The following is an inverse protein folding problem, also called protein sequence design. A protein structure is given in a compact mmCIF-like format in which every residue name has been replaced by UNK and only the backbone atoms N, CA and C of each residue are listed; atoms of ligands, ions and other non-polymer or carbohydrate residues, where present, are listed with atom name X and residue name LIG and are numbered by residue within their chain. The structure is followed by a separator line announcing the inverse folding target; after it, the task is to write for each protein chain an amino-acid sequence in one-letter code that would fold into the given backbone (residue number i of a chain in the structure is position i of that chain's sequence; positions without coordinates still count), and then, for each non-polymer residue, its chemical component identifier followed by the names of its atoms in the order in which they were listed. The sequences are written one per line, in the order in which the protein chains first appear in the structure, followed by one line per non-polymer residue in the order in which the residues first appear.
data_IF_829574311962
#
_entry.id   IF_829574311962
#
_cell.length_a   1.000
_cell.length_b   1.000
_cell.length_c   1.000
_cell.angle_alpha   90.00
_cell.angle_beta   90.00
_cell.angle_gamma   90.00
#
_symmetry.space_group_name_H-M   'P 1'
#
loop_
_entity.id
_entity.type
_entity.pdbx_description
1 polymer ?
#
# COMPACT_ATOMS: atom_id res chain seq x y z
N UNK A 1 30.58 41.26 62.79
CA UNK A 1 30.88 41.59 61.27
C UNK A 1 30.73 40.41 60.46
N UNK A 2 32.26 40.32 60.73
CA UNK A 2 32.78 39.03 59.79
C UNK A 2 31.48 37.25 59.86
N UNK A 3 31.23 37.02 60.74
CA UNK A 3 30.28 36.09 61.45
C UNK A 3 28.82 36.05 60.29
N UNK A 4 28.33 37.14 60.46
CA UNK A 4 27.03 37.46 60.30
C UNK A 4 27.44 37.86 58.15
N UNK A 5 28.56 38.18 57.60
CA UNK A 5 28.78 38.01 56.15
C UNK A 5 29.57 36.96 55.55
N UNK A 6 30.02 35.89 56.45
CA UNK A 6 30.23 34.27 55.98
C UNK A 6 28.79 33.62 56.02
N UNK A 7 27.84 33.53 57.28
CA UNK A 7 26.32 33.00 56.94
C UNK A 7 25.84 33.97 55.78
N UNK A 8 25.61 34.95 55.36
CA UNK A 8 24.86 35.48 53.77
C UNK A 8 25.94 34.44 52.94
N UNK A 9 27.02 34.71 52.79
CA UNK A 9 27.93 34.20 51.68
C UNK A 9 27.31 32.57 51.71
N UNK A 10 27.39 31.34 52.67
CA UNK A 10 27.09 30.37 52.84
C UNK A 10 25.88 29.86 52.54
N UNK A 11 24.61 30.95 52.37
CA UNK A 11 23.15 30.58 52.47
C UNK A 11 22.90 31.15 50.76
N UNK A 12 23.92 32.05 49.87
CA UNK A 12 23.91 32.51 48.57
C UNK A 12 24.38 31.20 47.75
N UNK A 13 25.70 30.38 48.30
CA UNK A 13 26.14 29.14 47.82
C UNK A 13 24.80 27.91 48.26
N UNK A 14 24.43 27.46 48.38
CA UNK A 14 23.66 26.51 49.51
C UNK A 14 22.41 27.02 48.08
N UNK A 15 21.91 28.16 48.19
CA UNK A 15 20.65 28.17 47.34
C UNK A 15 21.39 28.07 45.66
N UNK A 16 22.39 28.22 45.86
CA UNK A 16 22.95 28.18 43.82
C UNK A 16 23.08 26.67 44.31
N UNK A 17 23.72 25.54 44.54
CA UNK A 17 23.51 24.54 45.07
C UNK A 17 22.24 23.71 44.20
N UNK A 18 21.13 24.25 45.36
CA UNK A 18 19.62 24.03 45.10
C UNK A 18 18.83 24.15 43.76
N UNK A 19 19.26 25.30 43.01
CA UNK A 19 19.10 26.01 41.92
C UNK A 19 19.55 24.85 41.17
N UNK A 20 20.59 25.02 41.04
CA UNK A 20 21.35 23.48 39.91
C UNK A 20 21.31 22.57 40.13
N UNK A 21 20.76 21.95 41.22
CA UNK A 21 20.39 20.54 41.53
C UNK A 21 18.82 20.65 40.69
N UNK A 22 18.10 21.26 40.81
CA UNK A 22 16.71 21.64 40.44
C UNK A 22 17.07 21.64 39.35
N UNK A 23 17.83 22.48 38.28
CA UNK A 23 17.59 21.96 37.34
C UNK A 23 18.10 21.22 36.56
N UNK A 24 19.16 20.32 37.27
CA UNK A 24 19.47 19.14 36.34
C UNK A 24 18.50 18.16 36.56
N UNK A 25 17.72 18.72 37.24
CA UNK A 25 16.24 17.64 37.72
C UNK A 25 15.06 18.32 36.72
N UNK A 26 14.79 19.60 36.47
CA UNK A 26 13.62 19.62 35.95
C UNK A 26 13.71 19.76 34.14
N UNK A 27 12.63 18.82 34.08
CA UNK A 27 12.45 18.16 32.71
C UNK A 27 13.60 17.78 31.48
N UNK A 28 14.17 16.70 31.09
CA UNK A 28 14.68 16.20 30.44
C UNK A 28 13.11 16.58 29.23
N UNK A 29 13.25 17.40 28.53
CA UNK A 29 12.40 17.41 27.20
C UNK A 29 12.43 16.42 26.83
N UNK A 30 11.65 15.37 26.82
CA UNK A 30 11.48 14.47 26.09
C UNK A 30 11.26 14.11 24.43
N UNK A 31 11.88 13.94 23.83
CA UNK A 31 11.60 13.58 22.35
C UNK A 31 9.94 13.26 21.88
N UNK A 32 9.59 13.95 21.45
CA UNK A 32 7.97 13.55 21.01
C UNK A 32 7.67 14.19 19.45
N UNK A 33 7.44 13.61 18.71
CA UNK A 33 7.02 13.14 17.49
C UNK A 33 8.52 13.26 16.13
N UNK A 34 8.32 14.30 15.42
CA UNK A 34 9.26 13.75 14.41
C UNK A 34 10.39 14.43 14.56
N UNK A 35 11.51 13.77 14.58
CA UNK A 35 12.98 14.54 14.94
C UNK A 35 14.04 13.88 13.52
N UNK A 36 14.70 15.00 13.47
CA UNK A 36 15.60 14.79 11.84
C UNK A 36 17.52 14.54 12.64
N UNK A 37 17.40 13.19 12.38
CA UNK A 37 18.85 13.21 12.92
C UNK A 37 20.11 12.74 12.08
N UNK A 38 21.57 13.78 11.45
CA UNK A 38 22.46 13.03 10.61
C UNK A 38 21.65 12.62 9.48
N UNK A 39 20.75 13.40 8.69
CA UNK A 39 19.73 13.26 7.53
C UNK A 39 18.88 11.85 7.75
N UNK A 40 18.48 11.35 9.05
CA UNK A 40 17.69 10.38 8.96
C UNK A 40 16.28 10.56 9.65
N UNK A 41 15.19 10.50 9.60
CA UNK A 41 14.05 10.61 10.08
C UNK A 41 13.39 9.80 10.98
N UNK A 42 13.41 9.80 12.34
CA UNK A 42 13.01 8.96 13.56
C UNK A 42 11.67 9.78 14.39
N UNK A 43 10.75 9.04 14.40
CA UNK A 43 9.72 9.51 15.36
C UNK A 43 9.58 8.79 16.79
N UNK A 44 9.51 9.76 17.90
CA UNK A 44 9.09 9.52 19.10
C UNK A 44 7.65 9.56 19.36
N UNK A 45 7.50 9.02 20.78
CA UNK A 45 6.22 9.14 21.83
C UNK A 45 6.95 8.32 23.23
N UNK A 46 6.61 9.85 24.11
CA UNK A 46 6.78 9.87 25.19
C UNK A 46 8.00 9.45 25.45
N UNK A 47 8.98 10.04 24.87
CA UNK A 47 10.43 9.91 24.98
C UNK A 47 10.97 8.57 24.50
N UNK A 48 10.40 7.74 23.84
CA UNK A 48 10.69 6.36 23.34
C UNK A 48 10.94 6.68 21.92
N UNK A 49 11.96 6.15 20.91
CA UNK A 49 12.14 5.65 19.74
C UNK A 49 10.88 4.75 19.26
N UNK A 50 10.67 4.63 18.25
CA UNK A 50 9.29 3.79 17.58
C UNK A 50 10.50 3.08 16.68
N UNK A 51 10.40 1.98 16.20
CA UNK A 51 11.40 0.93 16.14
C UNK A 51 10.65 -0.46 15.77
N UNK A 52 10.87 -0.47 14.51
CA UNK A 52 10.39 -2.01 13.67
C UNK A 52 8.94 -1.82 13.83
N UNK A 53 8.11 -0.64 14.24
CA UNK A 53 6.63 -0.73 13.67
C UNK A 53 6.05 0.29 12.78
N UNK A 54 4.77 0.09 12.73
CA UNK A 54 3.96 0.95 11.94
C UNK A 54 3.75 2.55 13.22
N UNK A 55 3.52 3.90 12.54
CA UNK A 55 2.97 5.01 13.52
C UNK A 55 1.88 5.26 12.13
N UNK A 56 0.62 5.46 12.70
CA UNK A 56 -0.34 6.62 12.47
C UNK A 56 -0.17 7.62 12.90
N UNK A 57 0.32 8.96 12.53
CA UNK A 57 0.40 9.97 12.75
C UNK A 57 -1.11 10.47 12.64
N UNK A 58 -1.01 11.98 13.60
CA UNK A 58 -2.57 12.15 13.89
C UNK A 58 -3.09 12.99 12.11
N UNK A 59 -2.30 13.17 11.24
CA UNK A 59 -2.51 13.32 10.35
C UNK A 59 -3.49 12.24 9.08
N UNK A 60 -3.18 11.23 9.69
CA UNK A 60 -3.57 9.78 9.12
C UNK A 60 -2.71 8.84 8.28
N UNK A 61 -1.60 9.49 8.21
CA UNK A 61 -0.84 9.24 7.38
C UNK A 61 0.36 7.87 7.93
N UNK A 62 0.23 6.80 7.39
CA UNK A 62 1.39 5.83 7.94
C UNK A 62 2.78 5.74 7.65
N UNK A 63 3.43 5.19 8.38
CA UNK A 63 4.53 5.52 7.99
C UNK A 63 5.60 4.49 9.47
N UNK A 64 6.77 3.45 8.36
CA UNK A 64 7.34 2.36 8.94
C UNK A 64 8.93 2.60 9.64
N UNK A 65 8.93 2.42 10.98
CA UNK A 65 10.26 2.62 11.54
C UNK A 65 11.07 1.25 11.09
N UNK A 66 12.21 1.24 10.93
CA UNK A 66 13.39 0.13 11.33
C UNK A 66 13.57 -0.31 12.12
N UNK A 67 14.68 -0.99 13.09
CA UNK A 67 14.82 -1.83 13.51
C UNK A 67 15.94 -0.52 14.58
N UNK A 68 16.66 0.19 13.81
CA UNK A 68 17.39 1.28 13.97
C UNK A 68 16.39 2.62 14.43
N UNK A 69 15.18 3.06 14.00
CA UNK A 69 14.29 3.78 14.40
C UNK A 69 14.40 4.95 12.98
N UNK A 70 15.30 4.29 11.92
CA UNK A 70 15.01 5.03 10.58
C UNK A 70 14.25 5.22 10.23
N UNK A 71 12.95 6.08 9.20
CA UNK A 71 11.96 5.79 8.63
C UNK A 71 12.04 4.73 7.31
N UNK A 72 11.56 4.20 6.96
CA UNK A 72 11.67 3.40 5.85
C UNK A 72 10.81 3.94 4.78
N UNK A 73 10.93 3.87 3.38
CA UNK A 73 11.09 4.09 2.02
C UNK A 73 11.01 2.77 1.07
N UNK A 74 10.52 2.89 0.38
CA UNK A 74 10.13 1.83 -0.76
C UNK A 74 9.42 0.31 -0.32
N UNK A 75 10.12 -0.35 -0.91
CA UNK A 75 9.46 -1.88 -1.00
C UNK A 75 9.37 -2.00 0.75
N UNK A 76 8.74 -2.48 1.95
CA UNK A 76 8.58 -2.78 3.31
C UNK A 76 7.98 -4.51 3.27
N UNK A 77 8.75 -5.93 3.22
CA UNK A 77 8.31 -7.05 4.12
C UNK A 77 8.47 -6.80 5.42
N UNK A 78 7.18 -7.73 5.86
CA UNK A 78 6.98 -8.21 7.35
C UNK A 78 6.22 -9.31 7.30
N UNK A 79 7.14 -10.02 7.75
CA UNK A 79 6.36 -11.59 7.69
C UNK A 79 6.11 -12.01 5.92
N UNK A 80 4.95 -12.50 5.74
CA UNK A 80 4.75 -12.36 3.97
C UNK A 80 4.01 -11.03 3.45
N UNK A 81 4.11 -10.33 4.12
CA UNK A 81 2.99 -9.16 3.47
C UNK A 81 4.07 -8.10 3.07
N UNK A 82 3.80 -7.33 1.95
CA UNK A 82 4.74 -6.64 1.21
C UNK A 82 3.86 -5.20 1.01
N UNK A 83 4.89 -4.14 1.80
CA UNK A 83 3.86 -2.81 1.63
C UNK A 83 4.95 -1.82 0.93
N UNK A 84 4.80 -0.70 0.54
CA UNK A 84 5.47 0.26 -0.22
C UNK A 84 5.25 1.67 0.59
N UNK A 85 6.19 2.49 0.64
CA UNK A 85 6.13 3.77 1.29
C UNK A 85 6.63 4.42 0.21
N UNK A 86 6.39 5.90 -0.04
CA UNK A 86 6.90 6.67 -1.05
C UNK A 86 7.93 7.06 -0.28
N UNK A 87 8.99 8.13 -1.15
CA UNK A 87 10.08 8.67 -1.00
C UNK A 87 10.10 9.60 0.26
N UNK A 88 8.65 10.32 0.64
CA UNK A 88 9.05 11.07 2.01
C UNK A 88 8.54 10.09 3.13
N UNK A 89 8.66 8.31 2.71
CA UNK A 89 8.29 7.50 3.69
C UNK A 89 6.44 7.18 4.32
N UNK A 90 5.33 7.72 3.05
CA UNK A 90 4.20 7.79 3.64
C UNK A 90 3.93 6.24 3.31
N UNK A 91 3.34 5.28 3.48
CA UNK A 91 2.46 4.31 3.23
C UNK A 91 1.94 4.72 2.30
N UNK A 92 1.90 3.98 1.35
CA UNK A 92 1.08 4.02 -0.19
C UNK A 92 -0.24 2.93 -0.35
N UNK A 93 -1.80 3.25 -0.96
CA UNK A 93 -2.84 2.27 -0.44
C UNK A 93 -2.82 2.56 -2.51
N UNK A 94 -4.04 1.48 -2.94
CA UNK A 94 -4.53 1.14 -4.01
C UNK A 94 -3.33 0.75 -5.24
N UNK A 95 -3.19 1.67 -6.76
CA UNK A 95 -2.87 1.55 -8.14
C UNK A 95 -0.98 2.47 -7.57
N UNK A 96 -0.30 1.33 -7.27
CA UNK A 96 1.11 2.46 -7.65
C UNK A 96 1.99 1.86 -9.36
N UNK A 97 2.60 2.39 -9.72
CA UNK A 97 3.83 2.09 -10.31
C UNK A 97 5.14 2.17 -9.70
N UNK A 98 6.08 0.89 -9.96
CA UNK A 98 7.32 0.50 -9.60
C UNK A 98 8.09 0.13 -10.69
N UNK A 99 8.89 1.26 -11.75
CA UNK A 99 9.29 0.97 -12.55
C UNK A 99 8.42 0.99 -13.87
N UNK A 100 8.75 -0.48 -14.74
CA UNK A 100 7.73 -0.18 -15.43
C UNK A 100 6.45 -1.17 -15.08
N UNK A 101 6.63 -2.36 -13.81
CA UNK A 101 5.40 -2.71 -14.14
C UNK A 101 4.18 -2.00 -12.72
N UNK A 102 2.82 -2.29 -13.01
CA UNK A 102 1.49 -1.81 -11.69
C UNK A 102 1.35 -2.59 -10.63
N UNK A 103 1.25 -2.15 -9.29
CA UNK A 103 0.82 -2.93 -8.51
C UNK A 103 -0.46 -2.26 -7.59
N UNK A 104 -1.26 -3.29 -7.19
CA UNK A 104 -2.03 -2.88 -6.01
C UNK A 104 -2.09 -3.16 -4.51
N UNK A 105 -1.97 -2.28 -3.56
CA UNK A 105 -1.99 -2.48 -2.07
C UNK A 105 -3.29 -1.98 -2.03
N UNK A 106 -3.76 -2.76 -1.29
CA UNK A 106 -4.98 -2.49 -0.09
C UNK A 106 -5.70 -1.69 0.61
N UNK A 107 -6.30 -1.04 0.98
CA UNK A 107 -6.21 -0.25 1.93
C UNK A 107 -5.97 -0.75 3.31
N UNK A 108 -5.31 -1.37 3.79
CA UNK A 108 -4.53 -2.37 4.97
C UNK A 108 -3.04 -1.85 4.36
N UNK A 109 -2.79 -1.65 3.50
CA UNK A 109 -1.35 -1.07 2.92
C UNK A 109 -0.61 -2.34 2.12
N UNK A 110 -1.36 -3.75 2.06
CA UNK A 110 -0.66 -5.37 2.03
C UNK A 110 -1.09 -5.29 0.46
N UNK A 111 0.00 -5.46 -0.15
CA UNK A 111 0.46 -5.67 -1.74
C UNK A 111 -0.72 -6.93 -2.00
N UNK A 112 -1.53 -6.49 -3.00
CA UNK A 112 -2.76 -7.74 -3.66
C UNK A 112 -1.39 -8.47 -4.35
N UNK A 113 -2.11 -9.94 -4.88
CA UNK A 113 -1.97 -10.77 -6.21
C UNK A 113 -3.38 -11.91 -6.04
N UNK A 114 -3.04 -12.19 -7.53
CA UNK A 114 -4.33 -13.18 -7.81
C UNK A 114 -5.32 -11.78 -8.23
N UNK A 115 -6.22 -13.05 -8.75
CA UNK A 115 -7.64 -12.10 -9.46
C UNK A 115 -7.73 -10.98 -8.33
N UNK A 116 -8.16 -9.56 -9.06
CA UNK A 116 -8.47 -8.36 -7.80
C UNK A 116 -9.36 -7.71 -8.57
N UNK A 117 -10.74 -7.94 -7.95
CA UNK A 117 -12.11 -7.29 -8.65
C UNK A 117 -12.17 -5.79 -7.70
N UNK A 118 -12.26 -4.55 -8.61
CA UNK A 118 -12.34 -3.15 -7.94
C UNK A 118 -13.71 -2.50 -8.89
N UNK A 119 -14.50 -2.39 -8.03
CA UNK A 119 -16.47 -2.53 -8.71
C UNK A 119 -16.32 -3.36 -10.26
N UNK A 120 -16.89 -2.41 -11.07
CA UNK A 120 -17.06 -3.78 -12.30
C UNK A 120 -15.63 -4.17 -13.31
N UNK A 121 -14.72 -3.98 -12.96
CA UNK A 121 -13.11 -4.14 -13.22
C UNK A 121 -12.37 -5.20 -12.39
N UNK A 122 -11.98 -6.53 -13.63
CA UNK A 122 -11.02 -7.67 -12.89
C UNK A 122 -9.82 -7.08 -13.50
N UNK A 123 -9.24 -7.36 -12.61
CA UNK A 123 -7.18 -7.62 -12.84
C UNK A 123 -6.65 -8.33 -12.33
N UNK A 124 -5.60 -9.11 -13.19
CA UNK A 124 -4.70 -10.31 -12.46
C UNK A 124 -3.25 -9.76 -12.09
N UNK A 125 -3.14 -9.77 -10.74
CA UNK A 125 -1.87 -9.57 -10.25
C UNK A 125 -1.64 -11.14 -10.43
N UNK A 126 0.18 -11.44 -10.58
CA UNK A 126 0.89 -12.29 -10.37
C UNK A 126 1.15 -12.66 -9.06
N UNK A 127 2.12 -13.83 -8.99
CA UNK A 127 2.58 -14.01 -7.42
C UNK A 127 3.39 -12.61 -7.01
N UNK A 128 4.18 -12.43 -7.34
CA UNK A 128 4.89 -11.18 -7.42
C UNK A 128 4.57 -9.93 -7.20
N UNK A 129 2.93 -9.72 -7.24
CA UNK A 129 1.85 -8.55 -7.30
C UNK A 129 1.99 -7.79 -8.55
N UNK A 130 2.98 -8.10 -9.71
CA UNK A 130 2.56 -7.43 -10.78
C UNK A 130 1.52 -7.55 -11.59
N UNK A 131 1.00 -6.57 -12.32
CA UNK A 131 -0.43 -6.81 -12.94
C UNK A 131 0.34 -7.04 -14.04
N UNK A 132 -0.83 -8.45 -14.74
CA UNK A 132 -0.91 -9.20 -15.96
C UNK A 132 -1.56 -8.42 -16.90
N UNK A 133 -0.74 -8.43 -17.92
CA UNK A 133 -1.59 -7.53 -19.27
C UNK A 133 -1.40 -8.52 -20.42
N UNK A 134 -2.76 -8.65 -21.22
CA UNK A 134 -2.87 -10.21 -21.98
C UNK A 134 -3.47 -10.53 -22.29
N UNK A 135 -2.88 -12.24 -22.39
CA UNK A 135 -3.97 -13.44 -22.63
C UNK A 135 -4.48 -13.62 -21.29
N UNK A 136 -5.51 -14.03 -20.80
CA UNK A 136 -5.61 -14.94 -20.02
C UNK A 136 -6.87 -15.90 -20.15
N UNK A 137 -6.78 -17.45 -19.64
CA UNK A 137 -7.23 -18.52 -20.81
C UNK A 137 -8.60 -18.84 -19.44
N UNK A 138 -10.27 -19.01 -19.99
CA UNK A 138 -11.09 -19.29 -19.09
C UNK A 138 -10.93 -20.23 -18.27
N UNK A 139 -9.71 -21.29 -18.95
CA UNK A 139 -9.67 -22.18 -17.72
C UNK A 139 -7.80 -22.04 -16.26
N UNK A 140 -7.53 -21.01 -16.26
CA UNK A 140 -6.49 -20.53 -15.72
C UNK A 140 -6.79 -20.01 -14.33
N UNK A 141 -6.11 -19.11 -13.35
CA UNK A 141 -6.57 -19.42 -11.86
C UNK A 141 -7.80 -18.28 -12.52
N UNK A 142 -7.69 -17.31 -13.52
CA UNK A 142 -8.80 -16.61 -13.89
C UNK A 142 -10.07 -16.91 -13.38
N UNK A 143 -10.07 -17.91 -14.12
CA UNK A 143 -11.15 -18.81 -14.78
C UNK A 143 -12.02 -18.98 -13.55
N UNK A 144 -11.21 -19.55 -12.27
CA UNK A 144 -11.96 -20.07 -11.02
C UNK A 144 -12.35 -18.75 -10.49
N UNK A 145 -12.76 -17.63 -10.87
CA UNK A 145 -12.93 -16.25 -10.24
C UNK A 145 -14.66 -15.89 -11.22
N UNK A 146 -14.40 -16.12 -12.45
CA UNK A 146 -16.18 -16.47 -12.93
C UNK A 146 -17.00 -17.07 -12.44
N UNK A 147 -18.33 -16.85 -12.65
CA UNK A 147 -19.27 -17.17 -12.34
C UNK A 147 -19.64 -18.03 -12.97
N UNK A 148 -20.22 -19.94 -12.84
CA UNK A 148 -20.69 -20.47 -13.33
C UNK A 148 -21.46 -20.06 -14.63
N UNK A 149 -22.40 -18.99 -14.43
CA UNK A 149 -23.31 -18.67 -15.63
C UNK A 149 -22.19 -17.65 -16.35
N UNK A 150 -21.61 -17.37 -15.98
CA UNK A 150 -20.35 -16.66 -16.76
C UNK A 150 -19.67 -17.61 -17.66
N UNK A 151 -18.99 -18.15 -17.06
CA UNK A 151 -18.56 -19.24 -17.73
C UNK A 151 -19.52 -20.43 -18.70
N UNK A 152 -20.41 -20.86 -18.16
CA UNK A 152 -21.50 -21.37 -19.39
C UNK A 152 -21.49 -20.42 -20.92
N UNK A 153 -21.83 -18.81 -20.94
CA UNK A 153 -21.57 -18.34 -21.65
C UNK A 153 -20.54 -18.15 -22.51
N UNK A 154 -19.53 -18.37 -21.88
CA UNK A 154 -18.16 -18.38 -22.61
C UNK A 154 -18.32 -19.78 -23.77
N UNK A 155 -18.55 -20.46 -23.21
CA UNK A 155 -18.25 -22.27 -23.49
C UNK A 155 -19.38 -21.97 -24.31
N UNK A 156 -20.81 -21.58 -24.14
CA UNK A 156 -21.51 -21.76 -25.34
C UNK A 156 -20.82 -20.85 -26.98
N UNK A 157 -20.50 -19.50 -26.42
CA UNK A 157 -19.82 -18.74 -27.42
C UNK A 157 -18.47 -19.11 -27.87
N UNK A 158 -18.26 -20.68 -27.66
CA UNK A 158 -16.23 -20.74 -28.13
C UNK A 158 -15.68 -20.40 -27.67
N UNK A 159 -15.55 -19.46 -26.38
CA UNK A 159 -14.10 -18.37 -26.02
C UNK A 159 -13.58 -19.20 -25.02
N UNK A 160 -12.69 -19.34 -25.41
CA UNK A 160 -11.57 -19.53 -24.45
C UNK A 160 -10.37 -18.73 -23.76
N UNK A 161 -10.50 -17.78 -24.16
CA UNK A 161 -9.45 -16.68 -23.36
C UNK A 161 -10.04 -15.43 -23.69
N UNK A 162 -9.22 -14.69 -23.26
CA UNK A 162 -9.92 -12.76 -22.77
C UNK A 162 -8.45 -12.39 -22.81
N UNK A 163 -8.12 -11.11 -23.64
CA UNK A 163 -6.79 -10.07 -24.10
C UNK A 163 -7.60 -9.27 -22.97
N UNK A 164 -6.58 -9.00 -21.71
CA UNK A 164 -6.71 -7.70 -20.78
C UNK A 164 -5.80 -6.91 -20.90
N UNK A 165 -6.28 -5.66 -21.13
CA UNK A 165 -5.42 -4.04 -20.83
C UNK A 165 -4.74 -3.60 -19.38
N UNK A 166 -4.07 -2.72 -19.45
CA UNK A 166 -3.86 -2.69 -18.25
C UNK A 166 -4.48 -1.39 -16.93
N UNK A 167 -6.24 -1.34 -17.82
CA UNK A 167 -7.27 -0.62 -17.28
C UNK A 167 -8.19 -2.07 -16.51
N UNK A 168 -7.63 -3.37 -17.22
CA UNK A 168 -8.76 -4.06 -16.87
C UNK A 168 -9.73 -4.45 -17.76
N UNK A 169 -9.65 -3.85 -18.54
CA UNK A 169 -10.91 -4.09 -20.03
C UNK A 169 -10.11 -4.50 -20.91
N UNK A 170 -11.27 -5.73 -21.45
CA UNK A 170 -11.13 -6.72 -22.55
C UNK A 170 -10.52 -5.94 -23.91
N UNK A 171 -9.97 -6.30 -24.85
CA UNK A 171 -9.77 -5.71 -25.96
C UNK A 171 -9.55 -6.58 -27.01
N UNK A 172 -9.47 -7.69 -26.71
CA UNK A 172 -10.20 -8.77 -27.68
C UNK A 172 -10.22 -10.36 -27.12
N UNK A 173 -10.61 -11.33 -27.59
CA UNK A 173 -10.74 -12.73 -27.12
C UNK A 173 -10.67 -13.84 -28.34
N UNK A 174 -10.51 -14.81 -27.81
CA UNK A 174 -10.05 -15.94 -28.38
C UNK A 174 -11.35 -16.62 -28.97
N UNK A 175 -11.86 -16.93 -29.93
CA UNK A 175 -13.45 -17.73 -30.13
C UNK A 175 -13.27 -18.51 -31.19
N UNK A 176 -13.24 -20.18 -31.30
CA UNK A 176 -13.29 -21.04 -32.28
C UNK A 176 -11.49 -20.81 -32.54
N UNK A 177 -10.53 -20.78 -31.36
CA UNK A 177 -9.54 -20.67 -31.84
C UNK A 177 -8.93 -19.56 -32.43
N UNK A 178 -9.36 -18.43 -32.80
CA UNK A 178 -8.83 -17.09 -33.80
C UNK A 178 -9.46 -16.18 -32.55
N UNK A 179 -8.38 -15.10 -32.52
CA UNK A 179 -8.33 -14.05 -32.12
C UNK A 179 -9.73 -13.34 -32.78
N UNK A 180 -10.71 -12.46 -31.83
CA UNK A 180 -11.40 -11.49 -32.64
C UNK A 180 -11.28 -10.10 -31.32
N UNK A 181 -11.19 -8.96 -32.14
CA UNK A 181 -11.08 -7.63 -31.86
C UNK A 181 -12.45 -7.44 -30.84
N UNK A 182 -12.37 -6.61 -29.98
CA UNK A 182 -13.51 -6.02 -29.47
C UNK A 182 -13.81 -4.53 -30.39
N UNK A 183 -14.95 -4.41 -31.16
CA UNK A 183 -15.05 -3.41 -32.25
C UNK A 183 -13.97 -2.05 -32.87
N UNK A 184 -12.61 -2.56 -33.56
CA UNK A 184 -11.87 -1.46 -33.55
C UNK A 184 -10.73 -1.19 -32.53
N UNK A 185 -10.21 -0.16 -32.62
CA UNK A 185 -9.34 0.47 -31.12
C UNK A 185 -10.10 0.58 -29.62
N UNK A 186 -11.25 -0.29 -29.43
CA UNK A 186 -11.85 -0.30 -28.57
C UNK A 186 -11.91 -0.70 -27.38
N UNK A 187 -12.27 -1.15 -26.10
CA UNK A 187 -12.14 -2.07 -25.12
C UNK A 187 -13.09 -1.82 -24.37
N UNK A 188 -14.16 -2.72 -23.86
CA UNK A 188 -14.71 -3.10 -23.26
C UNK A 188 -14.87 -4.22 -21.63
N UNK A 189 -15.37 -3.32 -20.46
CA UNK A 189 -15.14 -3.79 -19.78
C UNK A 189 -16.42 -5.59 -19.44
N UNK A 190 -15.91 -6.29 -18.51
CA UNK A 190 -16.09 -8.11 -18.78
C UNK A 190 -17.92 -8.42 -18.63
N UNK A 191 -18.54 -7.31 -17.70
CA UNK A 191 -19.94 -7.55 -17.41
C UNK A 191 -20.43 -6.97 -18.84
N UNK A 192 -20.13 -6.18 -19.29
CA UNK A 192 -21.01 -5.67 -20.66
C UNK A 192 -20.35 -6.54 -22.17
N UNK A 193 -19.57 -7.06 -22.11
CA UNK A 193 -18.72 -8.00 -23.24
C UNK A 193 -20.13 -9.10 -22.73
N UNK A 194 -20.13 -9.84 -21.77
CA UNK A 194 -20.76 -10.90 -21.25
C UNK A 194 -22.57 -10.61 -21.80
N UNK A 195 -22.96 -9.53 -21.27
CA UNK A 195 -23.73 -9.18 -21.56
C UNK A 195 -24.25 -9.07 -23.41
N UNK A 196 -23.49 -8.94 -24.30
CA UNK A 196 -24.02 -8.55 -25.59
C UNK A 196 -23.53 -10.56 -25.85
N UNK A 197 -23.05 -10.91 -25.04
CA UNK A 197 -23.40 -12.52 -25.96
C UNK A 197 -24.37 -12.81 -25.50
N UNK A 198 -24.75 -12.88 -24.42
CA UNK A 198 -26.37 -13.04 -23.74
C UNK A 198 -27.42 -13.02 -24.96
N UNK A 199 -27.20 -11.41 -25.36
CA UNK A 199 -28.15 -10.93 -26.77
C UNK A 199 -28.06 -11.62 -28.02
N UNK A 200 -26.96 -12.18 -28.66
CA UNK A 200 -26.50 -12.61 -29.54
C UNK A 200 -27.16 -14.19 -29.48
N UNK A 201 -26.87 -15.00 -28.45
CA UNK A 201 -27.24 -16.05 -27.46
C UNK A 201 -28.82 -16.77 -27.84
N UNK A 202 -29.77 -15.27 -27.47
CA UNK A 202 -31.21 -15.55 -27.67
C UNK A 202 -31.69 -15.03 -29.31
N UNK A 203 -30.90 -14.21 -29.99
CA UNK A 203 -31.22 -14.30 -31.17
C UNK A 203 -31.12 -15.68 -31.94
N UNK A 204 -30.22 -16.30 -31.94
CA UNK A 204 -30.29 -17.75 -32.62
C UNK A 204 -31.16 -18.81 -31.80
N UNK A 205 -32.28 -18.25 -31.90
CA UNK A 205 -33.51 -19.27 -31.60
C UNK A 205 -34.84 -18.99 -31.98
#
# INVERSE_FOLDING_TARGET
MVKVVSLIIMFNIFVAIIVSLVISHTVQVEKNGWVLEKGNRYYYENGKMKTDCWVKTPTGHRYYFDQNGKIKTGWIQIGQDRYYSSENGKMKTGWIQVGTPWYYLGEDGKMKTGVLKLGNKYYNLNKDGRLFIGWQYIDSDFGRYLTEEQKYIFISNYITALKFDKHGDIKSYIENGKEKNIYGNKTMELENFINDLKLISVLNY
#
